data_IF_694497661592
#
_entry.id   IF_694497661592
#
_cell.length_a   1.000
_cell.length_b   1.000
_cell.length_c   1.000
_cell.angle_alpha   90.00
_cell.angle_beta   90.00
_cell.angle_gamma   90.00
#
_symmetry.space_group_name_H-M   'P 1'
#
loop_
_entity.id
_entity.type
_entity.pdbx_description
1 polymer ?
#
# COMPACT_ATOMS: atom_id res chain seq x y z
N UNK A 1 -40.13 -1.32 48.66
CA UNK A 1 -38.87 -2.43 47.82
C UNK A 1 -39.17 -1.53 46.32
N UNK A 2 -37.93 -0.54 46.09
CA UNK A 2 -38.20 -0.37 44.37
C UNK A 2 -36.79 -0.84 44.09
N UNK A 3 -36.96 -1.38 42.86
CA UNK A 3 -35.77 -1.82 42.00
C UNK A 3 -35.84 -1.30 41.05
N UNK A 4 -34.32 0.00 41.58
CA UNK A 4 -33.83 0.89 40.20
C UNK A 4 -33.81 -0.66 38.72
N UNK A 5 -34.23 0.11 37.73
CA UNK A 5 -34.12 0.03 36.57
C UNK A 5 -32.73 0.83 35.80
N UNK A 6 -31.78 0.39 36.18
CA UNK A 6 -30.48 1.06 35.30
C UNK A 6 -30.82 1.04 33.61
N UNK A 7 -31.15 2.30 32.95
CA UNK A 7 -30.72 2.89 31.11
C UNK A 7 -29.76 2.84 31.18
N UNK A 8 -29.46 1.36 30.63
CA UNK A 8 -28.18 1.17 29.83
C UNK A 8 -28.44 2.15 28.38
N UNK A 9 -27.93 3.52 27.97
CA UNK A 9 -27.54 4.69 26.92
C UNK A 9 -26.25 3.42 26.63
N UNK A 10 -26.66 2.79 25.45
CA UNK A 10 -25.38 2.56 24.38
C UNK A 10 -25.05 3.44 23.75
N UNK A 11 -24.14 4.08 23.40
CA UNK A 11 -23.34 5.19 22.85
C UNK A 11 -23.21 4.10 21.51
N UNK A 12 -23.88 4.30 20.49
CA UNK A 12 -23.87 3.72 18.76
C UNK A 12 -22.61 4.66 18.56
N UNK A 13 -21.38 3.49 18.75
CA UNK A 13 -20.21 4.64 18.55
C UNK A 13 -20.31 3.72 16.64
N UNK A 14 -20.77 4.91 15.96
CA UNK A 14 -20.77 4.86 14.56
C UNK A 14 -19.26 5.23 14.37
N UNK A 15 -18.39 4.06 14.18
CA UNK A 15 -17.13 4.05 13.71
C UNK A 15 -17.80 4.35 11.62
N UNK A 16 -17.11 5.71 11.85
CA UNK A 16 -16.98 6.39 10.53
C UNK A 16 -15.81 5.47 9.74
N UNK A 17 -16.36 4.37 9.01
CA UNK A 17 -15.18 4.19 7.88
C UNK A 17 -15.46 5.01 6.86
N UNK A 18 -14.12 5.81 7.05
CA UNK A 18 -13.63 6.38 6.25
C UNK A 18 -13.38 5.65 5.12
N UNK A 19 -14.24 5.72 4.38
CA UNK A 19 -13.86 5.17 2.81
C UNK A 19 -13.03 6.63 2.14
N UNK A 20 -11.45 6.33 2.13
CA UNK A 20 -10.99 6.93 1.19
C UNK A 20 -11.05 6.73 -0.46
N UNK A 21 -12.56 7.59 -0.51
CA UNK A 21 -12.54 7.46 -2.27
C UNK A 21 -11.44 7.76 -2.89
N UNK A 22 -10.74 6.57 -3.50
CA UNK A 22 -9.56 6.72 -4.58
C UNK A 22 -10.06 7.65 -5.66
N UNK A 23 -8.97 8.81 -5.15
CA UNK A 23 -8.47 9.57 -5.99
C UNK A 23 -8.54 9.30 -7.09
N UNK A 24 -8.59 10.09 -8.58
CA UNK A 24 -8.40 9.61 -10.02
C UNK A 24 -6.82 9.11 -9.86
N UNK A 25 -6.34 8.28 -10.86
CA UNK A 25 -5.07 7.73 -10.72
C UNK A 25 -4.51 8.66 -10.45
N UNK A 26 -3.59 7.91 -9.60
CA UNK A 26 -2.39 8.62 -9.53
C UNK A 26 -0.87 8.77 -10.51
N UNK A 27 -0.10 9.21 -10.85
CA UNK A 27 0.93 9.28 -11.63
C UNK A 27 1.80 7.66 -11.74
N UNK A 28 1.65 6.94 -12.81
CA UNK A 28 1.83 5.63 -12.88
C UNK A 28 3.73 5.37 -12.58
N UNK A 29 4.33 4.51 -11.79
CA UNK A 29 5.32 4.28 -11.71
C UNK A 29 5.81 3.36 -12.38
N UNK A 30 6.99 3.92 -13.06
CA UNK A 30 7.52 2.70 -14.44
C UNK A 30 8.13 1.43 -13.24
N UNK A 31 8.08 0.39 -13.00
CA UNK A 31 8.59 -1.09 -12.57
C UNK A 31 9.47 -1.65 -13.74
N UNK A 32 10.48 -1.79 -13.24
CA UNK A 32 11.42 -2.77 -13.95
C UNK A 32 11.81 -3.79 -13.07
N UNK A 33 12.34 -5.37 -13.72
CA UNK A 33 12.75 -6.38 -13.03
C UNK A 33 14.09 -7.23 -13.99
N UNK A 34 14.79 -7.25 -13.74
CA UNK A 34 15.74 -8.14 -14.61
C UNK A 34 15.75 -9.67 -14.19
N UNK A 35 15.25 -10.23 -14.68
CA UNK A 35 15.33 -12.04 -14.56
C UNK A 35 14.04 -12.37 -14.00
N UNK A 36 12.88 -11.74 -13.86
CA UNK A 36 11.86 -11.96 -12.90
C UNK A 36 10.86 -12.84 -13.51
N UNK A 37 10.08 -14.18 -12.90
CA UNK A 37 9.13 -14.08 -13.04
C UNK A 37 7.85 -13.96 -13.12
N UNK A 38 7.85 -12.96 -12.14
CA UNK A 38 6.48 -11.71 -12.21
C UNK A 38 6.21 -11.49 -13.47
N UNK A 39 4.52 -11.49 -14.34
CA UNK A 39 4.67 -10.79 -15.36
C UNK A 39 4.07 -9.42 -15.38
N UNK A 40 4.48 -8.40 -16.11
CA UNK A 40 4.98 -6.97 -16.18
C UNK A 40 3.11 -6.36 -15.63
N UNK A 41 1.90 -7.34 -16.26
CA UNK A 41 0.85 -7.15 -15.27
C UNK A 41 -0.19 -7.06 -14.42
N UNK A 42 0.94 -7.71 -13.45
CA UNK A 42 0.57 -8.13 -11.85
C UNK A 42 0.98 -7.29 -11.13
N UNK A 43 1.98 -6.49 -11.16
CA UNK A 43 1.65 -5.09 -9.87
C UNK A 43 1.71 -3.98 -10.74
N UNK A 44 0.89 -3.01 -10.14
CA UNK A 44 0.86 -1.68 -10.49
C UNK A 44 1.23 -0.89 -9.25
N UNK A 45 2.15 0.12 -9.59
CA UNK A 45 2.14 1.32 -8.50
C UNK A 45 1.31 2.59 -8.90
N UNK A 46 1.15 3.37 -8.04
CA UNK A 46 0.34 4.95 -8.11
C UNK A 46 1.16 5.92 -7.25
N UNK A 47 1.75 7.10 -7.70
CA UNK A 47 1.65 7.96 -6.49
C UNK A 47 0.35 9.14 -7.02
N UNK A 48 -0.26 8.93 -6.09
CA UNK A 48 -1.55 9.62 -5.62
C UNK A 48 -1.52 10.85 -5.50
N UNK A 49 -2.81 11.80 -5.77
CA UNK A 49 -2.44 13.55 -5.55
C UNK A 49 -2.11 13.81 -4.17
N UNK A 50 -2.60 12.75 -3.13
CA UNK A 50 -1.99 13.42 -1.20
C UNK A 50 -0.76 12.82 -1.04
N UNK A 51 0.04 12.15 -2.78
CA UNK A 51 1.23 11.68 -2.15
C UNK A 51 1.71 10.27 -1.50
N UNK A 52 0.32 9.58 -1.36
CA UNK A 52 0.14 8.26 -1.44
C UNK A 52 0.41 7.19 -2.06
N UNK A 53 1.33 6.32 -1.80
CA UNK A 53 2.18 5.51 -2.96
C UNK A 53 0.70 4.50 -2.86
N UNK A 54 0.46 4.16 -3.65
CA UNK A 54 -0.42 3.14 -4.02
C UNK A 54 0.20 1.38 -4.51
N UNK A 55 0.08 0.62 -3.85
CA UNK A 55 0.68 -0.57 -4.61
C UNK A 55 -0.60 -1.51 -5.36
N UNK A 56 -1.11 -1.49 -5.84
CA UNK A 56 -2.07 -2.81 -6.72
C UNK A 56 -1.87 -4.14 -6.94
N UNK A 57 -2.54 -5.32 -6.40
CA UNK A 57 -1.91 -6.68 -6.82
C UNK A 57 -2.75 -6.82 -7.81
N UNK A 58 -2.65 -7.51 -9.14
CA UNK A 58 -3.67 -7.64 -10.62
C UNK A 58 -3.70 -9.28 -10.18
N UNK A 59 -2.98 -10.13 -9.56
CA UNK A 59 -2.82 -11.76 -9.06
C UNK A 59 -2.44 -12.20 -8.08
N UNK A 60 -2.64 -13.47 -6.99
CA UNK A 60 -2.38 -13.76 -6.28
C UNK A 60 -0.65 -13.44 -6.08
N UNK A 61 0.16 -13.04 -5.43
CA UNK A 61 1.46 -13.20 -4.63
C UNK A 61 1.73 -13.84 -3.44
N UNK A 62 2.26 -15.15 -2.97
CA UNK A 62 2.96 -15.11 -1.93
C UNK A 62 4.36 -14.63 -1.29
N UNK A 63 4.14 -14.19 -0.06
CA UNK A 63 5.60 -13.56 0.34
C UNK A 63 6.15 -12.51 -0.29
N UNK A 64 5.42 -11.72 -0.30
CA UNK A 64 5.41 -10.20 -0.52
C UNK A 64 6.51 -9.27 -0.09
N UNK A 65 7.02 -8.77 -0.16
CA UNK A 65 8.39 -7.59 0.48
C UNK A 65 7.82 -6.63 -0.27
N UNK A 66 7.49 -5.50 -0.04
CA UNK A 66 7.26 -3.83 -0.53
C UNK A 66 8.24 -3.34 0.48
N UNK A 67 9.44 -2.99 -0.22
CA UNK A 67 10.58 -1.53 0.55
C UNK A 67 10.04 -0.60 -0.14
N UNK A 68 10.49 0.94 0.26
CA UNK A 68 10.01 1.71 0.20
C UNK A 68 11.74 2.45 0.67
N UNK A 69 12.83 3.48 0.20
CA UNK A 69 13.71 3.63 0.37
C UNK A 69 14.41 4.67 -0.23
N UNK A 70 15.28 5.83 0.37
CA UNK A 70 15.52 6.91 -0.42
C UNK A 70 16.59 6.26 -1.85
N UNK A 71 16.96 7.50 -2.33
CA UNK A 71 18.41 7.02 -3.50
C UNK A 71 18.99 6.56 -2.55
N UNK A 72 19.58 7.57 -1.74
CA UNK A 72 20.61 7.40 -0.72
C UNK A 72 20.80 5.73 -0.37
N UNK A 73 19.85 4.93 0.01
CA UNK A 73 19.76 3.48 0.53
C UNK A 73 19.21 3.85 1.55
N UNK A 74 18.81 4.74 2.55
CA UNK A 74 18.03 4.76 4.04
C UNK A 74 16.51 4.04 3.46
N UNK A 75 16.43 2.99 4.22
CA UNK A 75 15.02 2.54 4.19
C UNK A 75 13.27 3.17 4.95
N UNK A 76 12.87 3.46 4.35
CA UNK A 76 12.16 4.51 5.24
C UNK A 76 10.77 3.60 5.40
N UNK A 77 10.14 2.42 4.41
CA UNK A 77 8.92 1.51 4.83
C UNK A 77 9.29 0.41 4.50
N UNK A 78 9.00 -0.62 5.14
CA UNK A 78 9.33 -2.45 4.57
C UNK A 78 7.67 -2.98 5.05
N UNK A 79 6.64 -3.67 3.99
CA UNK A 79 6.04 -4.29 4.30
C UNK A 79 5.83 -5.67 4.31
N UNK A 80 5.49 -6.40 5.18
CA UNK A 80 5.48 -8.16 4.25
C UNK A 80 4.17 -8.87 3.97
N UNK A 81 3.58 -9.40 3.06
CA UNK A 81 2.35 -9.46 3.20
C UNK A 81 2.15 -10.80 1.92
N UNK A 82 1.27 -11.65 1.89
CA UNK A 82 0.99 -12.39 0.97
C UNK A 82 -0.70 -11.69 0.24
N UNK A 83 -0.28 -11.55 -0.67
CA UNK A 83 -1.36 -10.73 -1.89
C UNK A 83 -2.38 -11.07 -2.30
N UNK A 84 -3.71 -11.09 -2.46
CA UNK A 84 -4.20 -11.50 -3.11
C UNK A 84 -4.92 -10.71 -4.76
N UNK A 85 -5.54 -11.53 -5.62
CA UNK A 85 -5.74 -10.66 -6.95
C UNK A 85 -6.87 -9.16 -6.28
N UNK A 86 -6.06 -7.52 -6.69
CA UNK A 86 -7.21 -6.94 -5.96
C UNK A 86 -6.93 -6.33 -4.90
N UNK A 87 -5.77 -7.00 -4.30
CA UNK A 87 -5.53 -5.95 -2.85
C UNK A 87 -4.95 -4.86 -2.88
N UNK A 88 -4.45 -4.07 -2.39
CA UNK A 88 -4.84 -2.18 -2.17
C UNK A 88 -3.75 -2.45 -1.13
N UNK A 89 -2.40 -1.85 -1.59
CA UNK A 89 -1.26 -1.64 -0.08
C UNK A 89 -1.35 -0.25 -0.23
N UNK A 90 -1.84 0.55 0.27
CA UNK A 90 -1.37 2.11 0.17
C UNK A 90 -0.14 2.39 1.44
N UNK A 91 0.97 3.19 1.24
CA UNK A 91 1.89 3.38 1.77
C UNK A 91 2.31 4.94 1.67
N UNK A 92 1.92 5.86 3.28
CA UNK A 92 2.86 6.83 3.39
C UNK A 92 4.05 7.20 3.71
N UNK A 93 4.18 8.66 2.34
CA UNK A 93 5.89 8.69 2.70
C UNK A 93 5.36 9.71 3.47
N UNK A 94 6.28 9.98 4.56
CA UNK A 94 6.34 11.45 5.27
C UNK A 94 7.76 12.10 4.40
N UNK A 95 6.78 14.12 4.32
CA UNK A 95 8.05 15.17 3.95
C UNK A 95 8.15 14.86 2.31
N UNK A 96 7.36 14.21 1.35
CA UNK A 96 8.16 13.26 -0.01
C UNK A 96 8.24 14.12 -0.65
N UNK A 97 9.40 13.87 -1.25
CA UNK A 97 9.74 14.40 -2.36
C UNK A 97 10.23 13.72 -3.47
N UNK A 98 9.64 14.98 -4.77
CA UNK A 98 9.91 13.84 -5.98
C UNK A 98 11.35 13.34 -6.47
N UNK A 99 11.61 12.31 -6.90
CA UNK A 99 12.30 11.95 -7.51
C UNK A 99 13.15 10.98 -6.95
N UNK A 100 13.57 11.18 -5.54
CA UNK A 100 14.27 11.10 -4.10
C UNK A 100 13.77 9.39 -3.77
N UNK A 101 13.06 8.07 -4.40
CA UNK A 101 12.63 7.17 -3.59
C UNK A 101 12.96 6.21 -4.90
N UNK A 102 12.71 5.04 -4.55
CA UNK A 102 13.02 3.75 -4.91
C UNK A 102 11.91 2.74 -4.39
N UNK A 103 11.17 2.29 -4.97
CA UNK A 103 9.62 1.37 -4.39
C UNK A 103 10.88 -0.06 -4.66
N UNK A 104 10.48 -1.04 -4.23
CA UNK A 104 11.35 -2.46 -4.30
C UNK A 104 10.37 -3.61 -4.12
N UNK A 105 9.75 -4.39 -5.11
CA UNK A 105 9.03 -5.37 -4.50
C UNK A 105 9.48 -6.72 -4.71
N UNK A 106 9.75 -7.45 -4.17
CA UNK A 106 10.69 -8.67 -4.12
C UNK A 106 9.34 -10.22 -3.61
N UNK A 107 9.57 -11.02 -4.79
CA UNK A 107 8.97 -11.89 -4.12
C UNK A 107 9.60 -13.28 -4.49
N UNK A 108 9.28 -14.38 -4.14
CA UNK A 108 9.88 -15.69 -4.80
C UNK A 108 10.14 -15.86 -5.96
N UNK A 109 9.40 -15.56 -6.78
CA UNK A 109 9.53 -15.12 -8.21
C UNK A 109 10.47 -14.19 -9.00
N UNK A 110 11.02 -13.28 -8.30
CA UNK A 110 11.72 -12.46 -8.22
C UNK A 110 11.86 -10.56 -7.93
N UNK A 111 12.01 -10.01 -8.45
CA UNK A 111 12.23 -8.84 -7.67
C UNK A 111 11.62 -7.48 -8.74
N UNK A 112 11.00 -6.53 -8.54
CA UNK A 112 10.60 -5.03 -9.30
C UNK A 112 11.12 -4.22 -8.65
N UNK A 113 11.67 -2.84 -9.19
CA UNK A 113 12.31 -1.78 -8.64
C UNK A 113 11.43 -0.61 -9.64
N UNK A 114 11.15 0.70 -9.37
CA UNK A 114 10.61 1.60 -9.88
C UNK A 114 10.96 2.67 -8.94
N UNK A 115 11.41 3.81 -9.53
CA UNK A 115 12.05 5.00 -8.90
C UNK A 115 10.74 6.16 -9.21
N UNK A 116 10.67 6.64 -8.20
CA UNK A 116 9.34 7.88 -8.24
C UNK A 116 9.93 9.36 -7.32
#
# INVERSE_FOLDING_TARGET
MMKQILLMIGALFIYSLSFSMTQAPGKKIILKGGNTLIPSSSVQVTLDKDKTLTTTFNKDMDNVTITIKKQSGEVISIENMDAKEWDICPTNIPDYKEGEYIIEISTPDGELEGQF
#
